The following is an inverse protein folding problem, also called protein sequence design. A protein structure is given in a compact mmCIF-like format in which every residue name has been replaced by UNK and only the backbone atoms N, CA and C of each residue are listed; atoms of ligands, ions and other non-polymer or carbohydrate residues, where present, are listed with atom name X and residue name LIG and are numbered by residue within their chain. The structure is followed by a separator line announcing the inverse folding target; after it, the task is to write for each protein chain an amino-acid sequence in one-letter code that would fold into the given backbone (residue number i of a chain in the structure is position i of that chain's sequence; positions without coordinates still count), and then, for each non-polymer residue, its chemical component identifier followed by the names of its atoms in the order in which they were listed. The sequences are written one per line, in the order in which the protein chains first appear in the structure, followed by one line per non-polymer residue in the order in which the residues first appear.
data_IF_161858616224
#
_entry.id   IF_161858616224
#
_cell.length_a   1.000
_cell.length_b   1.000
_cell.length_c   1.000
_cell.angle_alpha   90.00
_cell.angle_beta   90.00
_cell.angle_gamma   90.00
#
_symmetry.space_group_name_H-M   'P 1'
#
loop_
_entity.id
_entity.type
_entity.pdbx_description
1 polymer ?
#
# COMPACT_ATOMS: atom_id res chain seq x y z
N UNK A 1 28.08 11.36 16.77
CA UNK A 1 26.77 11.42 17.64
C UNK A 1 25.77 11.32 15.90
N UNK A 2 24.55 10.43 16.37
CA UNK A 2 23.95 9.53 15.40
C UNK A 2 22.47 10.97 15.67
N UNK A 3 22.29 10.65 14.33
CA UNK A 3 21.36 12.26 14.17
C UNK A 3 19.90 11.66 14.88
N UNK A 4 19.15 11.66 15.80
CA UNK A 4 17.82 11.64 15.96
C UNK A 4 16.96 10.78 14.66
N UNK A 5 16.29 9.64 14.49
CA UNK A 5 14.93 9.34 13.61
C UNK A 5 13.99 10.64 14.19
N UNK A 6 13.57 11.00 12.85
CA UNK A 6 12.69 12.34 12.25
C UNK A 6 12.78 13.47 13.42
N UNK A 7 13.46 14.64 12.67
CA UNK A 7 13.72 15.67 13.29
C UNK A 7 13.58 17.46 12.50
N UNK A 8 13.63 18.41 13.51
CA UNK A 8 12.85 19.42 13.21
C UNK A 8 13.56 20.04 11.44
N UNK A 9 14.63 19.54 11.53
CA UNK A 9 15.57 20.06 9.71
C UNK A 9 14.76 18.45 9.26
N UNK A 10 14.54 17.43 9.32
CA UNK A 10 13.17 16.70 8.04
C UNK A 10 12.06 17.52 8.00
N UNK A 11 11.53 18.05 8.94
CA UNK A 11 10.20 18.54 9.08
C UNK A 11 10.28 19.71 8.17
N UNK A 12 11.01 20.63 8.28
CA UNK A 12 11.16 21.78 7.52
C UNK A 12 11.44 21.21 6.11
N UNK A 13 12.04 20.39 5.54
CA UNK A 13 12.48 20.02 4.23
C UNK A 13 11.34 19.45 3.78
N UNK A 14 10.30 18.88 4.26
CA UNK A 14 9.27 18.26 3.95
C UNK A 14 8.05 19.43 3.94
N UNK A 15 8.15 20.10 4.84
CA UNK A 15 6.60 21.60 4.71
C UNK A 15 7.49 22.40 3.46
N UNK A 16 8.82 22.14 3.41
CA UNK A 16 9.12 23.26 2.00
C UNK A 16 8.72 22.44 0.85
N UNK A 17 8.93 20.87 0.80
CA UNK A 17 8.48 20.21 -0.97
C UNK A 17 6.57 20.46 -0.27
N UNK A 18 6.38 20.11 0.48
CA UNK A 18 4.21 20.16 0.53
C UNK A 18 3.94 21.55 -0.32
N UNK A 19 4.95 22.28 0.66
CA UNK A 19 4.17 24.20 0.30
C UNK A 19 4.44 24.41 -1.49
N UNK A 20 5.91 23.86 -1.98
CA UNK A 20 6.10 23.96 -3.18
C UNK A 20 5.16 23.11 -4.11
N UNK A 21 4.43 22.17 -4.03
CA UNK A 21 3.46 21.24 -4.42
C UNK A 21 1.68 21.41 -4.19
N UNK A 22 2.00 22.63 -3.66
CA UNK A 22 0.39 22.92 -3.04
C UNK A 22 0.00 22.10 -2.00
N UNK A 23 0.72 21.06 -1.48
CA UNK A 23 -0.05 20.04 -0.63
C UNK A 23 -0.38 20.14 0.70
N UNK A 24 -1.06 20.06 1.42
CA UNK A 24 -1.13 20.30 2.75
C UNK A 24 -1.13 19.29 3.65
N UNK A 25 -0.20 19.54 4.91
CA UNK A 25 0.03 18.20 5.39
C UNK A 25 -1.12 18.22 6.44
N UNK A 26 -1.36 16.93 7.03
CA UNK A 26 -2.64 16.27 7.69
C UNK A 26 -1.34 15.89 9.09
N UNK A 27 -1.08 16.85 9.80
CA UNK A 27 -0.27 16.51 11.46
C UNK A 27 -1.01 15.90 12.70
N UNK A 28 -1.42 14.22 12.79
CA UNK A 28 -2.28 14.00 13.56
C UNK A 28 -1.78 14.01 15.16
N UNK A 29 -0.40 14.48 15.24
CA UNK A 29 0.86 14.38 16.46
C UNK A 29 0.28 16.19 17.28
N UNK A 30 0.21 16.84 16.21
CA UNK A 30 0.07 18.31 16.29
C UNK A 30 -0.81 18.51 17.63
N UNK A 31 -0.65 20.11 18.24
CA UNK A 31 -1.92 20.55 19.10
C UNK A 31 -3.04 20.55 18.34
N UNK A 32 -3.38 20.48 17.67
CA UNK A 32 -4.22 20.58 16.86
C UNK A 32 -5.47 19.56 16.67
N UNK A 33 -4.34 18.25 16.36
CA UNK A 33 -5.24 17.25 16.01
C UNK A 33 -6.19 16.72 17.07
N UNK A 34 -7.31 16.11 16.61
CA UNK A 34 -8.67 15.74 16.65
C UNK A 34 -7.74 14.59 18.12
N UNK A 35 -8.34 14.82 19.43
CA UNK A 35 -8.03 14.11 20.19
C UNK A 35 -8.85 12.73 20.78
N UNK A 36 -9.01 12.28 19.41
CA UNK A 36 -9.85 11.03 19.46
C UNK A 36 -9.87 10.33 18.01
N UNK A 37 -8.92 10.63 17.28
CA UNK A 37 -8.75 10.14 15.73
C UNK A 37 -8.06 8.93 15.98
N UNK A 38 -8.58 7.61 15.79
CA UNK A 38 -8.09 6.04 15.99
C UNK A 38 -7.54 6.19 14.77
N UNK A 39 -7.27 6.85 13.29
CA UNK A 39 -6.93 6.33 12.42
C UNK A 39 -5.13 6.48 11.84
N UNK A 40 -5.31 7.89 11.61
CA UNK A 40 -4.20 8.63 11.43
C UNK A 40 -3.08 8.67 12.44
N UNK A 41 -3.29 9.31 13.73
CA UNK A 41 -2.07 9.06 14.93
C UNK A 41 -1.47 7.79 15.16
N UNK A 42 -2.50 6.30 15.49
CA UNK A 42 -1.85 5.21 15.51
C UNK A 42 -1.07 4.70 14.22
N UNK A 43 -1.75 4.91 12.88
CA UNK A 43 -0.66 4.56 11.41
C UNK A 43 0.39 5.14 11.78
N UNK A 44 0.76 6.51 11.55
CA UNK A 44 1.76 7.44 11.53
C UNK A 44 2.91 6.97 12.62
N UNK A 45 2.15 7.30 13.94
CA UNK A 45 3.29 6.23 15.38
C UNK A 45 3.92 4.99 15.01
N UNK A 46 3.17 3.83 14.26
CA UNK A 46 3.80 2.60 14.22
C UNK A 46 4.55 2.68 12.86
N UNK A 47 3.81 3.61 11.46
CA UNK A 47 5.09 3.70 10.62
C UNK A 47 6.31 3.69 10.86
N UNK A 48 6.25 5.15 11.55
CA UNK A 48 7.38 5.68 12.20
C UNK A 48 8.50 4.45 12.89
N UNK A 49 7.71 3.82 14.10
CA UNK A 49 8.18 2.52 15.04
C UNK A 49 8.78 1.56 13.93
N UNK A 50 8.11 1.01 13.36
CA UNK A 50 8.50 -0.29 12.00
C UNK A 50 9.72 0.63 11.31
N UNK A 51 9.71 1.86 10.64
CA UNK A 51 10.66 2.12 10.07
C UNK A 51 12.14 2.63 10.44
N UNK A 52 11.95 2.52 11.53
CA UNK A 52 13.37 2.70 12.35
C UNK A 52 14.32 1.51 12.28
N UNK A 53 14.02 0.34 11.76
CA UNK A 53 14.96 -0.51 11.42
C UNK A 53 16.03 -0.13 10.23
N UNK A 54 15.03 0.96 9.22
CA UNK A 54 15.73 1.49 8.27
C UNK A 54 17.03 2.08 8.21
N UNK A 55 16.63 3.01 9.54
CA UNK A 55 18.42 3.86 10.25
C UNK A 55 19.36 3.16 10.25
N UNK A 56 20.86 3.91 9.57
CA UNK A 56 22.23 3.10 9.33
C UNK A 56 21.78 2.49 7.87
N UNK A 57 20.83 2.20 7.38
CA UNK A 57 21.30 1.95 6.03
C UNK A 57 21.80 3.03 5.11
N UNK A 58 23.08 2.51 4.21
CA UNK A 58 23.82 3.49 3.25
C UNK A 58 24.09 3.06 2.08
N UNK A 59 24.14 3.99 1.22
CA UNK A 59 24.06 3.77 -0.43
C UNK A 59 25.30 3.35 -0.50
N UNK A 60 25.93 3.00 -1.53
CA UNK A 60 27.85 2.84 -2.03
C UNK A 60 28.01 4.09 -2.03
N UNK A 61 27.59 5.17 -2.17
CA UNK A 61 28.25 6.61 -1.81
C UNK A 61 28.52 6.97 -0.20
N UNK A 62 28.16 6.09 0.71
CA UNK A 62 27.66 6.80 1.92
C UNK A 62 26.79 7.45 2.80
N UNK A 63 26.09 8.13 1.19
CA UNK A 63 24.50 8.67 1.47
C UNK A 63 23.57 7.71 2.49
N UNK A 64 23.47 8.31 3.82
CA UNK A 64 22.63 7.46 4.73
C UNK A 64 21.17 7.21 4.35
N UNK A 65 20.38 6.22 4.59
CA UNK A 65 19.07 6.49 4.55
C UNK A 65 18.42 7.16 5.41
N UNK A 66 17.62 8.10 4.97
CA UNK A 66 16.59 8.76 6.16
C UNK A 66 15.19 8.94 5.35
N UNK A 67 13.69 8.79 5.85
CA UNK A 67 12.92 8.82 5.73
C UNK A 67 11.66 9.53 6.78
N UNK A 68 10.80 9.96 6.26
CA UNK A 68 9.80 11.06 6.99
C UNK A 68 8.40 10.70 6.49
N UNK A 69 7.63 9.64 7.35
CA UNK A 69 6.17 9.58 7.17
C UNK A 69 5.27 10.76 6.71
N UNK A 70 4.33 11.19 6.50
CA UNK A 70 3.33 12.39 6.20
C UNK A 70 1.95 11.84 5.47
N UNK A 71 0.68 12.26 6.46
CA UNK A 71 -0.21 12.29 5.83
C UNK A 71 -0.33 13.51 5.09
N UNK A 72 -0.96 13.95 3.81
CA UNK A 72 -1.62 15.12 3.16
C UNK A 72 -3.05 14.95 2.88
N UNK A 73 -3.53 16.20 3.23
CA UNK A 73 -4.97 16.75 3.06
C UNK A 73 -5.63 16.37 1.96
N UNK A 74 -5.98 15.53 1.30
CA UNK A 74 -6.05 14.99 0.00
C UNK A 74 -7.26 13.73 0.21
N UNK A 75 -8.65 14.21 -0.53
CA UNK A 75 -9.56 13.08 -0.83
C UNK A 75 -8.96 11.92 -2.00
N UNK A 76 -8.05 11.74 -1.58
CA UNK A 76 -7.80 10.80 -3.36
C UNK A 76 -7.28 9.53 -2.09
N UNK A 77 -7.11 8.66 -3.06
CA UNK A 77 -6.79 7.25 -2.07
C UNK A 77 -5.68 6.62 -2.79
N UNK A 78 -4.77 7.66 -2.62
CA UNK A 78 -3.40 7.46 -3.47
C UNK A 78 -2.41 7.78 -2.07
N UNK A 79 -1.10 7.06 -2.33
CA UNK A 79 0.30 7.10 -1.91
C UNK A 79 1.57 7.62 -2.61
N UNK A 80 2.15 7.56 -2.07
CA UNK A 80 3.59 8.56 -2.84
C UNK A 80 5.06 8.55 -2.22
N UNK A 81 5.78 8.04 -3.19
CA UNK A 81 7.00 8.44 -2.56
C UNK A 81 8.16 8.99 -3.27
N UNK A 82 9.02 9.71 -2.56
CA UNK A 82 10.05 10.91 -3.41
C UNK A 82 11.25 11.22 -2.85
N UNK A 83 12.01 10.88 -3.76
CA UNK A 83 13.57 11.45 -2.92
C UNK A 83 13.60 12.76 -2.92
N UNK A 84 14.17 13.51 -2.04
CA UNK A 84 14.17 15.22 -1.39
C UNK A 84 15.92 15.26 -1.99
N UNK A 85 16.66 14.26 -1.81
CA UNK A 85 18.10 14.21 -1.94
C UNK A 85 18.75 13.90 -0.86
N UNK A 86 18.84 14.50 0.44
CA UNK A 86 19.20 13.84 1.34
C UNK A 86 17.80 13.23 2.12
N UNK A 87 16.37 12.97 2.08
CA UNK A 87 15.60 12.96 2.62
C UNK A 87 14.43 11.69 1.84
N UNK A 88 13.85 10.46 1.78
CA UNK A 88 13.16 10.30 1.08
C UNK A 88 12.03 10.76 1.91
N UNK A 89 11.07 10.89 1.50
CA UNK A 89 9.47 11.66 1.92
C UNK A 89 8.16 10.60 1.54
N UNK A 90 7.65 9.94 2.06
CA UNK A 90 6.29 9.01 2.17
C UNK A 90 5.25 9.34 2.51
N UNK A 91 4.30 9.69 1.51
CA UNK A 91 3.42 10.23 1.85
C UNK A 91 1.88 9.46 1.50
N UNK A 92 0.60 9.76 2.75
CA UNK A 92 -0.38 8.89 2.12
C UNK A 92 -1.80 10.22 2.45
N UNK A 93 -2.60 9.73 1.63
CA UNK A 93 -3.41 10.81 1.50
C UNK A 93 -4.50 10.40 2.64
N UNK A 94 -5.06 11.67 2.87
CA UNK A 94 -6.60 11.06 4.17
C UNK A 94 -7.77 10.59 2.58
N UNK A 95 -7.52 10.76 1.59
CA UNK A 95 -8.61 9.70 0.92
C UNK A 95 -8.46 8.16 1.47
N UNK A 96 -7.43 7.80 1.23
CA UNK A 96 -6.86 6.50 1.32
C UNK A 96 -6.97 5.78 2.88
N UNK A 97 -6.82 6.75 4.08
CA UNK A 97 -6.54 6.39 5.53
C UNK A 97 -8.40 6.21 5.51
N UNK A 98 -9.55 6.76 4.95
CA UNK A 98 -10.86 6.80 4.87
C UNK A 98 -11.29 5.37 4.38
N UNK A 99 -11.07 5.56 3.04
CA UNK A 99 -11.41 4.61 2.10
C UNK A 99 -10.93 3.32 2.80
N UNK A 100 -9.90 2.73 3.20
CA UNK A 100 -9.34 1.74 4.15
C UNK A 100 -9.78 1.16 5.08
N UNK A 101 -11.16 1.92 5.59
CA UNK A 101 -11.66 1.56 6.72
C UNK A 101 -12.64 1.63 6.17
N UNK A 102 -13.79 1.93 5.20
CA UNK A 102 -14.93 1.64 4.94
C UNK A 102 -14.97 0.48 4.50
N UNK A 103 -13.95 0.24 3.40
CA UNK A 103 -13.55 -1.07 2.71
C UNK A 103 -13.65 -1.82 3.78
N UNK A 104 -12.55 -2.00 4.94
CA UNK A 104 -13.03 -2.83 5.71
C UNK A 104 -13.96 -3.06 6.73
N UNK A 105 -15.22 -1.97 6.66
CA UNK A 105 -16.29 -2.18 7.68
C UNK A 105 -17.20 -2.80 6.67
N UNK A 106 -17.14 -2.26 5.09
CA UNK A 106 -17.97 -3.47 4.02
C UNK A 106 -17.77 -5.03 4.30
N UNK A 107 -16.30 -5.26 4.19
CA UNK A 107 -15.98 -6.63 4.26
C UNK A 107 -16.47 -7.11 5.13
N UNK A 108 -16.21 -6.78 6.83
CA UNK A 108 -16.67 -7.28 7.95
C UNK A 108 -17.77 -7.38 8.24
N UNK A 109 -18.75 -6.57 7.68
CA UNK A 109 -20.12 -6.39 7.51
C UNK A 109 -20.99 -7.35 6.76
N UNK A 110 -19.91 -8.34 5.76
CA UNK A 110 -20.46 -9.34 5.14
C UNK A 110 -20.33 -11.07 6.35
N UNK A 111 -21.57 -11.42 6.65
CA UNK A 111 -21.43 -12.80 7.26
C UNK A 111 -20.48 -13.60 6.52
N UNK A 112 -20.51 -13.57 5.31
CA UNK A 112 -19.49 -14.81 4.79
C UNK A 112 -18.22 -14.82 4.98
N UNK A 113 -17.44 -13.60 5.46
CA UNK A 113 -16.07 -12.81 5.27
C UNK A 113 -15.84 -13.31 6.53
N UNK A 114 -14.38 -14.07 6.59
CA UNK A 114 -13.84 -14.28 8.55
C UNK A 114 -15.53 -14.95 9.70
N UNK A 115 -15.95 -15.58 8.86
CA UNK A 115 -16.84 -16.07 9.74
C UNK A 115 -16.55 -16.96 11.17
N UNK A 116 -15.12 -17.11 11.14
CA UNK A 116 -15.01 -17.55 12.32
C UNK A 116 -14.11 -16.36 13.11
N UNK A 117 -14.54 -15.30 13.05
CA UNK A 117 -14.47 -13.52 13.62
C UNK A 117 -15.48 -12.99 14.42
N UNK A 118 -15.97 -12.77 15.42
CA UNK A 118 -16.76 -12.73 16.46
C UNK A 118 -18.12 -13.36 15.90
N UNK A 119 -19.36 -12.44 16.27
CA UNK A 119 -20.50 -13.19 15.50
C UNK A 119 -21.13 -13.06 14.31
N UNK A 120 -20.33 -13.43 13.12
CA UNK A 120 -20.90 -13.19 11.90
C UNK A 120 -22.04 -13.32 11.39
N UNK A 121 -22.91 -13.82 12.65
CA UNK A 121 -24.94 -14.19 12.13
C UNK A 121 -25.52 -12.89 12.27
N UNK A 122 -25.12 -12.20 13.17
CA UNK A 122 -25.66 -10.60 13.37
C UNK A 122 -25.71 -9.63 12.39
N UNK A 123 -24.73 -10.08 11.66
CA UNK A 123 -24.62 -8.57 10.03
C UNK A 123 -25.50 -8.48 9.19
N UNK A 124 -25.39 -7.47 8.50
CA UNK A 124 -26.73 -7.83 7.64
C UNK A 124 -26.49 -7.77 6.23
N UNK A 125 -24.65 -8.28 6.26
CA UNK A 125 -24.59 -8.17 4.33
C UNK A 125 -24.61 -7.17 4.00
N UNK A 126 -24.37 -5.64 3.76
CA UNK A 126 -25.28 -4.60 2.88
C UNK A 126 -24.82 -4.95 1.39
N UNK A 127 -25.82 -4.70 0.25
CA UNK A 127 -25.36 -5.06 -0.95
C UNK A 127 -24.91 -3.89 -1.96
N UNK A 128 -23.90 -3.59 -2.77
CA UNK A 128 -23.39 -2.88 -3.77
C UNK A 128 -24.90 -2.31 -4.47
N UNK A 129 -25.39 -1.03 -4.49
CA UNK A 129 -25.77 -0.79 -5.85
C UNK A 129 -25.98 -1.20 -7.11
N UNK A 130 -26.56 -1.97 -8.20
CA UNK A 130 -26.54 -2.00 -9.24
C UNK A 130 -25.44 -1.28 -9.66
N UNK A 131 -24.32 -2.12 -10.64
CA UNK A 131 -23.29 -1.74 -11.39
C UNK A 131 -21.97 -0.67 -10.61
N UNK A 132 -22.63 -0.34 -9.44
CA UNK A 132 -21.75 -0.15 -8.77
C UNK A 132 -20.94 -1.07 -8.53
N UNK A 133 -18.98 -0.35 -8.68
CA UNK A 133 -18.25 -0.90 -7.91
C UNK A 133 -17.82 -0.67 -6.54
N UNK A 134 -17.95 -1.63 -5.56
CA UNK A 134 -17.10 -0.82 -3.92
C UNK A 134 -15.92 0.06 -4.08
N UNK A 135 -14.66 0.35 -4.20
CA UNK A 135 -14.01 1.53 -4.77
C UNK A 135 -14.58 2.55 -5.16
N UNK A 136 -15.00 2.71 -5.88
CA UNK A 136 -15.87 3.88 -6.80
C UNK A 136 -17.37 4.71 -5.69
N UNK A 137 -18.19 3.78 -5.44
CA UNK A 137 -19.38 3.75 -4.49
C UNK A 137 -18.24 4.28 -3.16
N UNK A 138 -17.31 4.18 -2.59
CA UNK A 138 -16.84 4.75 -1.21
C UNK A 138 -16.15 5.71 -1.81
N UNK A 139 -15.53 6.12 -2.59
CA UNK A 139 -14.88 7.31 -2.96
C UNK A 139 -15.61 8.49 -3.34
N UNK A 140 -17.11 8.18 -4.08
CA UNK A 140 -18.47 9.11 -4.24
C UNK A 140 -18.83 9.42 -2.80
N UNK A 141 -18.91 8.63 -1.79
CA UNK A 141 -19.14 9.00 -0.43
C UNK A 141 -18.68 9.71 0.07
N UNK A 142 -16.99 10.00 -0.25
CA UNK A 142 -16.12 10.39 0.81
C UNK A 142 -15.83 11.92 -0.16
N UNK A 143 -16.04 12.22 -1.31
CA UNK A 143 -16.30 13.32 -1.98
C UNK A 143 -16.96 13.77 -2.04
N UNK A 144 -18.20 13.66 -2.20
CA UNK A 144 -19.75 14.45 -1.41
C UNK A 144 -19.93 15.39 -0.18
N UNK A 145 -19.22 14.25 1.08
CA UNK A 145 -18.88 14.94 2.29
C UNK A 145 -17.70 15.62 2.88
N UNK A 146 -16.99 15.88 1.56
CA UNK A 146 -15.92 16.94 1.88
C UNK A 146 -16.12 18.84 1.59
N UNK A 147 -15.74 19.73 2.11
CA UNK A 147 -14.73 19.23 3.28
C UNK A 147 -14.81 19.21 5.22
N UNK A 148 -16.13 18.44 4.80
CA UNK A 148 -16.55 18.19 6.69
C UNK A 148 -15.84 16.79 6.62
N UNK A 149 -15.32 16.69 8.43
CA UNK A 149 -14.81 15.34 8.95
C UNK A 149 -15.56 14.03 8.04
N UNK A 150 -14.49 13.12 7.48
CA UNK A 150 -15.20 12.29 6.61
C UNK A 150 -15.61 11.01 8.09
N UNK A 151 -17.23 11.22 8.56
CA UNK A 151 -17.47 10.09 8.54
C UNK A 151 -18.28 9.62 7.63
N UNK A 152 -17.99 8.48 7.27
CA UNK A 152 -18.20 7.44 6.59
C UNK A 152 -19.76 7.28 5.12
N UNK A 153 -19.98 6.51 4.46
CA UNK A 153 -21.19 6.20 4.00
C UNK A 153 -22.65 6.08 4.22
N UNK A 154 -21.97 5.60 5.90
CA UNK A 154 -23.47 5.84 6.86
C UNK A 154 -22.81 4.69 8.07
N UNK A 155 -23.98 4.83 9.07
CA UNK A 155 -23.41 3.94 10.06
C UNK A 155 -24.28 2.23 9.63
N UNK A 156 -24.84 2.38 8.90
CA UNK A 156 -24.94 1.15 8.12
C UNK A 156 -24.13 0.16 7.66
N UNK A 157 -22.78 0.86 6.96
CA UNK A 157 -21.45 -0.08 6.98
C UNK A 157 -20.80 -0.50 8.20
N UNK A 158 -21.20 -0.29 8.94
CA UNK A 158 -19.81 -0.21 10.49
C UNK A 158 -20.49 -1.72 10.85
N UNK A 159 -19.70 -2.39 10.99
CA UNK A 159 -20.41 -3.96 11.90
C UNK A 159 -20.78 -3.68 12.86
N UNK A 160 -21.63 -4.84 13.43
CA UNK A 160 -22.72 -4.80 14.14
C UNK A 160 -22.14 -5.38 15.45
N UNK A 161 -21.26 -6.48 15.15
CA UNK A 161 -20.66 -7.46 16.41
C UNK A 161 -19.20 -6.20 16.35
N UNK A 162 -19.00 -6.21 17.81
CA UNK A 162 -18.21 -5.79 18.50
C UNK A 162 -16.71 -6.23 17.89
N UNK A 163 -16.12 -7.62 17.62
CA UNK A 163 -14.89 -8.47 17.50
C UNK A 163 -15.26 -8.23 16.18
N UNK A 164 -16.02 -8.28 15.28
CA UNK A 164 -15.57 -7.68 13.68
C UNK A 164 -16.00 -6.30 13.33
N UNK A 165 -16.22 -5.82 14.43
CA UNK A 165 -16.12 -3.73 13.60
C UNK A 165 -14.23 -3.65 14.54
N UNK A 166 -14.02 -4.24 15.62
CA UNK A 166 -12.14 -4.19 16.18
C UNK A 166 -11.68 -4.50 14.76
N UNK A 167 -11.67 -5.72 14.29
CA UNK A 167 -11.42 -6.66 13.19
C UNK A 167 -11.29 -5.75 12.27
N UNK A 168 -12.07 -4.89 11.85
CA UNK A 168 -12.79 -3.87 10.21
C UNK A 168 -11.65 -2.67 11.21
N UNK A 169 -11.35 -1.91 11.62
CA UNK A 169 -10.40 -0.76 12.58
C UNK A 169 -9.19 -1.74 11.87
N UNK A 170 -8.57 -2.98 12.51
CA UNK A 170 -7.12 -3.87 12.70
C UNK A 170 -6.79 -4.14 10.70
N UNK A 171 -8.04 -4.54 10.54
CA UNK A 171 -7.64 -4.55 8.86
C UNK A 171 -7.41 -3.11 8.21
N UNK A 172 -8.10 -2.06 8.61
CA UNK A 172 -7.55 -0.49 7.87
C UNK A 172 -5.94 -0.30 8.21
N UNK A 173 -5.56 -0.74 9.75
CA UNK A 173 -4.53 -0.02 10.04
C UNK A 173 -3.17 -1.30 8.75
N UNK A 174 -3.68 -2.58 8.98
CA UNK A 174 -2.91 -3.38 8.39
C UNK A 174 -2.40 -2.95 6.33
N UNK A 175 -3.93 -2.25 6.22
CA UNK A 175 -4.28 -1.95 4.89
C UNK A 175 -2.82 -0.48 4.93
N UNK A 176 -3.17 0.59 5.49
CA UNK A 176 -2.38 1.89 5.84
C UNK A 176 -0.84 1.02 5.81
N UNK A 177 -0.65 -0.04 7.18
CA UNK A 177 0.66 -0.80 7.13
C UNK A 177 1.45 -0.81 5.62
N UNK A 178 0.61 -1.53 4.71
CA UNK A 178 0.89 -1.90 3.55
C UNK A 178 1.55 -0.79 2.93
N UNK A 179 0.39 0.18 2.79
CA UNK A 179 0.44 1.12 1.76
C UNK A 179 2.08 2.21 2.14
N UNK A 180 2.14 2.18 3.37
CA UNK A 180 3.49 3.15 4.44
C UNK A 180 5.04 2.31 3.95
N UNK A 181 4.71 0.44 3.93
CA UNK A 181 6.15 -0.10 3.95
C UNK A 181 6.31 -0.27 2.31
N UNK A 182 5.33 -0.53 1.08
CA UNK A 182 5.28 -0.12 -0.14
C UNK A 182 6.19 1.55 -0.54
N UNK A 183 5.31 2.43 -0.36
CA UNK A 183 6.68 3.87 -0.28
C UNK A 183 7.77 3.71 0.32
N UNK A 184 8.13 2.97 1.56
CA UNK A 184 9.13 2.87 2.27
C UNK A 184 10.28 2.06 1.18
N UNK A 185 9.56 1.44 0.95
CA UNK A 185 10.85 0.60 -0.30
C UNK A 185 10.83 0.95 -1.61
N UNK A 186 10.32 2.03 -2.30
CA UNK A 186 10.63 2.27 -2.92
C UNK A 186 11.94 3.45 -2.75
N UNK A 187 11.82 3.93 -1.58
CA UNK A 187 13.49 4.52 -1.25
C UNK A 187 14.12 3.63 -0.46
N UNK A 188 13.71 2.64 0.03
CA UNK A 188 15.22 2.07 0.63
C UNK A 188 15.81 1.22 -1.05
N UNK A 189 14.94 0.84 -1.98
CA UNK A 189 15.24 -0.19 -2.94
C UNK A 189 16.07 0.92 -3.83
N UNK A 190 15.90 1.97 -4.18
CA UNK A 190 16.29 3.47 -4.80
C UNK A 190 15.65 3.65 -5.71
N UNK A 191 14.41 3.17 -5.84
CA UNK A 191 13.33 3.47 -7.05
C UNK A 191 13.48 4.66 -6.82
N UNK A 192 12.89 5.85 -5.64
CA UNK A 192 12.45 7.10 -5.86
C UNK A 192 14.10 7.90 -6.27
N UNK A 193 15.30 7.41 -6.13
CA UNK A 193 16.24 8.02 -6.03
C UNK A 193 17.03 7.93 -7.38
N UNK A 194 16.39 6.40 -8.36
CA UNK A 194 16.62 6.46 -9.67
C UNK A 194 15.82 7.13 -10.31
N UNK A 195 14.29 7.13 -9.71
CA UNK A 195 13.88 8.16 -10.39
C UNK A 195 14.14 9.77 -10.64
N UNK A 196 14.61 10.26 -9.61
CA UNK A 196 15.51 11.36 -9.44
C UNK A 196 16.53 12.26 -10.07
N UNK A 197 17.32 10.95 -10.46
CA UNK A 197 18.40 11.18 -11.39
C UNK A 197 18.18 11.04 -12.55
N UNK A 198 17.34 10.39 -13.19
CA UNK A 198 16.64 10.30 -14.68
C UNK A 198 15.62 11.55 -14.97
N UNK A 199 14.50 11.62 -13.85
CA UNK A 199 13.34 12.80 -14.05
C UNK A 199 13.92 13.82 -12.83
N UNK A 200 14.50 14.82 -13.21
CA UNK A 200 14.43 16.14 -11.81
C UNK A 200 12.83 16.35 -11.19
N UNK A 201 12.86 15.54 -10.51
CA UNK A 201 11.43 15.64 -9.65
C UNK A 201 10.19 14.84 -10.08
N UNK A 202 11.13 13.85 -10.19
CA UNK A 202 9.96 12.56 -10.18
C UNK A 202 9.45 11.77 -9.17
N UNK A 203 8.28 11.73 -8.74
CA UNK A 203 7.55 11.10 -7.61
C UNK A 203 7.01 9.57 -8.00
N UNK A 204 6.82 8.51 -7.48
CA UNK A 204 6.23 7.45 -7.84
C UNK A 204 5.15 7.83 -7.01
N UNK A 205 3.54 7.40 -7.43
CA UNK A 205 2.00 7.95 -7.25
C UNK A 205 1.60 6.68 -7.64
N UNK A 206 0.99 5.69 -6.43
CA UNK A 206 -0.41 5.27 -6.89
C UNK A 206 -1.49 5.63 -8.30
N UNK A 207 -1.69 6.60 -8.38
CA UNK A 207 -2.66 7.24 -9.39
C UNK A 207 -1.94 8.55 -9.92
N UNK A 208 -2.13 8.16 -11.09
CA UNK A 208 -1.58 9.39 -12.07
C UNK A 208 -2.59 10.77 -12.01
N UNK A 209 -2.07 12.18 -11.71
CA UNK A 209 -2.89 13.11 -11.53
C UNK A 209 -3.31 13.86 -13.14
N UNK A 210 -4.09 14.19 -13.55
CA UNK A 210 -4.25 15.52 -15.18
C UNK A 210 -3.70 16.05 -15.30
N UNK A 211 -2.89 16.51 -14.98
CA UNK A 211 -1.76 18.05 -14.85
C UNK A 211 -0.16 16.83 -15.58
N UNK A 212 -0.10 15.87 -15.31
CA UNK A 212 1.10 15.39 -15.56
C UNK A 212 1.22 15.34 -16.98
N UNK A 213 2.27 15.98 -17.80
CA UNK A 213 2.93 15.70 -18.79
C UNK A 213 3.34 14.64 -19.58
N UNK A 214 2.38 13.79 -20.46
CA UNK A 214 2.17 13.02 -21.38
C UNK A 214 3.49 12.47 -21.83
N UNK A 215 3.50 11.23 -20.85
CA UNK A 215 5.05 10.51 -21.13
C UNK A 215 5.49 10.12 -22.32
N UNK A 216 4.62 9.76 -23.45
CA UNK A 216 4.53 10.15 -25.08
C UNK A 216 5.33 11.44 -25.49
N UNK A 217 4.55 12.73 -24.88
CA UNK A 217 4.72 13.91 -25.67
C UNK A 217 6.55 14.38 -25.06
N UNK A 218 6.88 14.04 -24.34
CA UNK A 218 7.78 14.40 -23.23
C UNK A 218 9.32 13.47 -23.62
N UNK A 219 8.88 12.23 -24.45
CA UNK A 219 10.37 11.62 -25.79
C UNK A 219 10.44 12.24 -26.57
N UNK A 220 9.65 13.49 -27.18
CA UNK A 220 9.98 14.47 -28.43
C UNK A 220 10.72 15.44 -27.79
N UNK A 221 11.26 15.68 -26.49
CA UNK A 221 11.80 16.96 -26.13
C UNK A 221 12.87 17.14 -25.13
N UNK A 222 13.33 16.26 -24.70
CA UNK A 222 14.47 16.07 -24.24
C UNK A 222 15.63 14.42 -24.36
N UNK A 223 16.44 14.83 -24.63
CA UNK A 223 17.82 13.32 -24.61
C UNK A 223 17.75 12.90 -23.45
N UNK A 224 17.13 12.82 -21.93
CA UNK A 224 16.74 12.24 -20.99
C UNK A 224 16.18 11.04 -21.64
N UNK A 225 16.55 9.81 -21.35
CA UNK A 225 16.73 8.47 -21.91
C UNK A 225 15.47 8.39 -21.09
N UNK A 226 13.90 7.78 -21.58
CA UNK A 226 12.82 7.32 -21.40
C UNK A 226 12.95 6.24 -20.42
N UNK A 227 12.68 6.10 -19.35
CA UNK A 227 12.44 4.62 -18.47
C UNK A 227 11.51 4.00 -19.03
N UNK A 228 11.93 2.84 -19.37
CA UNK A 228 10.94 2.18 -19.66
C UNK A 228 9.76 1.73 -19.04
N UNK A 229 8.28 1.90 -19.53
CA UNK A 229 7.39 1.03 -18.70
C UNK A 229 7.61 0.02 -18.04
N UNK A 230 8.23 -0.84 -18.52
CA UNK A 230 8.30 -2.44 -17.64
C UNK A 230 9.42 -2.20 -16.83
N UNK A 231 10.24 -1.09 -16.20
CA UNK A 231 10.96 -0.96 -15.35
C UNK A 231 10.08 -0.05 -14.33
N UNK A 232 9.76 0.79 -14.72
CA UNK A 232 8.36 1.25 -13.94
C UNK A 232 7.73 -0.33 -12.91
N UNK A 233 7.21 -0.77 -13.90
CA UNK A 233 6.46 -1.44 -13.23
C UNK A 233 6.79 -2.84 -12.30
N UNK A 234 8.41 -2.75 -12.86
CA UNK A 234 9.05 -3.91 -12.08
C UNK A 234 9.47 -3.17 -10.62
N UNK A 235 9.68 -1.76 -10.66
CA UNK A 235 9.93 -1.09 -9.51
C UNK A 235 8.28 -1.03 -7.98
N UNK A 236 7.45 -1.39 -9.16
CA UNK A 236 5.94 -1.40 -7.83
C UNK A 236 5.65 -2.77 -7.26
N UNK A 237 6.60 -3.72 -8.58
CA UNK A 237 6.11 -5.21 -8.09
C UNK A 237 7.80 -5.42 -7.52
N UNK A 238 8.32 -4.61 -7.09
CA UNK A 238 9.65 -4.97 -6.14
C UNK A 238 9.80 -4.08 -4.54
N UNK A 239 8.79 -3.06 -4.28
CA UNK A 239 7.78 -2.82 -3.56
C UNK A 239 7.07 -3.51 -2.74
N UNK A 240 5.83 -3.96 -3.52
CA UNK A 240 4.85 -4.97 -3.16
C UNK A 240 5.35 -6.34 -2.40
N UNK A 241 6.19 -6.84 -3.30
CA UNK A 241 6.74 -8.41 -2.83
C UNK A 241 7.85 -8.09 -1.37
N UNK A 242 8.29 -6.61 -1.18
CA UNK A 242 9.48 -6.09 0.08
C UNK A 242 8.36 -6.25 1.28
N UNK A 243 7.12 -5.34 0.69
CA UNK A 243 6.38 -4.96 1.78
C UNK A 243 5.57 -6.27 2.46
N UNK A 244 4.44 -7.06 1.52
CA UNK A 244 4.20 -8.23 2.32
C UNK A 244 4.77 -9.46 3.05
N UNK A 245 6.83 -9.55 2.39
CA UNK A 245 7.33 -9.85 3.00
C UNK A 245 7.65 -9.62 4.31
N UNK A 246 8.07 -7.75 4.72
CA UNK A 246 8.29 -7.65 6.03
C UNK A 246 6.62 -7.74 6.91
N UNK A 247 6.03 -7.40 6.74
CA UNK A 247 4.57 -7.34 7.30
C UNK A 247 4.52 -9.25 7.68
N UNK A 248 4.64 -9.69 7.18
CA UNK A 248 4.49 -11.41 7.31
C UNK A 248 5.52 -11.60 8.31
N UNK A 249 7.04 -11.10 8.20
CA UNK A 249 7.76 -11.41 9.29
C UNK A 249 7.70 -11.05 10.34
N UNK A 250 7.35 -9.84 10.60
CA UNK A 250 6.99 -9.24 11.86
C UNK A 250 5.84 -9.70 12.80
N UNK A 251 4.97 -10.47 12.04
CA UNK A 251 4.19 -11.58 12.66
C UNK A 251 4.78 -13.11 13.18
N UNK A 252 5.89 -13.30 12.03
CA UNK A 252 6.22 -14.64 12.50
C UNK A 252 7.24 -14.22 13.81
N UNK A 253 7.81 -13.25 13.76
CA UNK A 253 8.81 -13.35 14.85
C UNK A 253 8.66 -12.32 16.18
N UNK A 254 7.09 -12.31 16.18
CA UNK A 254 6.10 -11.67 17.37
C UNK A 254 6.28 -10.35 17.45
N UNK A 255 7.14 -9.52 16.87
CA UNK A 255 7.10 -7.95 16.73
C UNK A 255 5.98 -6.81 16.56
N UNK A 256 4.90 -7.46 16.62
CA UNK A 256 4.17 -7.01 16.41
C UNK A 256 3.73 -5.51 17.23
N UNK A 257 3.90 -4.05 16.85
CA UNK A 257 3.91 -3.38 18.01
C UNK A 257 2.54 -2.49 18.22
N UNK A 258 1.56 -3.02 17.77
CA UNK A 258 0.34 -2.80 17.95
C UNK A 258 -0.33 -3.74 18.76
N UNK A 259 -1.03 -3.40 20.47
CA UNK A 259 -1.37 -4.41 21.27
C UNK A 259 -2.70 -5.04 20.81
N UNK A 260 -3.33 -4.52 20.21
CA UNK A 260 -4.47 -5.55 19.74
C UNK A 260 -4.57 -6.24 18.42
N UNK A 261 -3.22 -6.27 17.72
CA UNK A 261 -3.03 -6.91 16.80
C UNK A 261 -2.42 -8.35 17.32
N UNK A 262 -1.46 -8.01 18.58
CA UNK A 262 -0.62 -8.71 19.29
C UNK A 262 -1.27 -9.69 20.02
N UNK A 263 -2.85 -9.19 20.24
CA UNK A 263 -3.67 -10.14 21.39
C UNK A 263 -3.97 -11.47 20.36
N UNK A 264 -4.09 -11.08 18.89
CA UNK A 264 -4.99 -11.60 17.90
C UNK A 264 -3.95 -13.37 17.91
N UNK A 265 -4.87 -14.36 17.59
CA UNK A 265 -4.02 -15.46 16.96
C UNK A 265 -3.15 -15.47 15.82
N UNK A 266 -1.66 -16.04 15.76
CA UNK A 266 -1.12 -15.65 15.21
C UNK A 266 -1.17 -15.87 13.77
N UNK A 267 -2.02 -17.39 13.41
CA UNK A 267 -3.02 -17.23 12.34
C UNK A 267 -3.68 -16.59 11.64
N UNK A 268 -4.42 -16.07 12.66
CA UNK A 268 -5.54 -15.06 12.45
C UNK A 268 -4.26 -13.73 12.11
N UNK A 269 -3.65 -13.44 12.78
CA UNK A 269 -2.47 -12.03 12.14
C UNK A 269 -1.95 -12.25 10.93
N UNK A 270 -1.39 -13.51 10.38
CA UNK A 270 -1.12 -13.61 8.84
C UNK A 270 -1.57 -13.58 8.26
N UNK A 271 -3.21 -14.03 8.20
CA UNK A 271 -4.43 -14.01 7.28
C UNK A 271 -5.27 -12.83 7.07
N UNK A 272 -5.26 -11.76 8.23
CA UNK A 272 -5.29 -10.88 7.56
C UNK A 272 -3.90 -9.65 7.22
N UNK A 273 -3.34 -10.03 7.46
CA UNK A 273 -1.70 -9.26 6.53
C UNK A 273 -2.03 -9.48 5.10
N UNK A 274 -2.80 -10.54 4.82
CA UNK A 274 -2.26 -11.29 3.36
C UNK A 274 -3.70 -10.91 2.94
N UNK A 275 -5.07 -10.49 3.37
CA UNK A 275 -6.01 -9.80 3.38
C UNK A 275 -6.29 -8.40 3.04
N UNK A 276 -5.07 -7.82 3.87
CA UNK A 276 -4.92 -6.82 4.01
C UNK A 276 -4.06 -5.99 2.43
N UNK A 277 -2.95 -6.75 2.61
CA UNK A 277 -2.29 -6.44 1.21
C UNK A 277 -2.97 -6.18 -0.31
N UNK A 278 -3.76 -7.83 0.05
CA UNK A 278 -4.70 -7.53 -1.23
C UNK A 278 -5.29 -6.70 -1.66
N UNK A 279 -6.48 -6.54 -0.39
CA UNK A 279 -7.13 -5.56 -0.54
C UNK A 279 -6.60 -4.13 -1.08
N UNK A 280 -5.71 -3.84 -0.61
CA UNK A 280 -5.22 -2.62 -1.11
C UNK A 280 -4.54 -2.55 -2.46
N UNK A 281 -3.84 -3.47 -2.74
CA UNK A 281 -3.95 -3.65 -4.11
C UNK A 281 -5.36 -3.36 -5.07
N UNK A 282 -6.48 -4.02 -4.84
CA UNK A 282 -7.54 -4.00 -5.57
C UNK A 282 -8.18 -3.00 -5.12
N UNK A 283 -7.82 -2.05 -4.30
CA UNK A 283 -8.24 -0.59 -4.03
C UNK A 283 -7.73 0.47 -4.71
N UNK A 284 -6.26 0.48 -5.35
CA UNK A 284 -5.55 1.03 -6.03
C UNK A 284 -5.88 1.03 -7.71
N UNK A 285 -6.19 -0.32 -7.92
CA UNK A 285 -6.56 -0.27 -9.19
C UNK A 285 -8.05 0.04 -9.76
N UNK A 286 -8.88 -0.21 -8.51
CA UNK A 286 -10.17 0.55 -8.90
C UNK A 286 -10.13 1.59 -8.82
N UNK A 287 -9.19 2.73 -7.93
CA UNK A 287 -8.83 3.98 -7.85
C UNK A 287 -8.49 4.83 -9.28
N UNK A 288 -7.47 3.72 -9.45
CA UNK A 288 -6.77 4.04 -11.35
C UNK A 288 -7.28 3.67 -12.00
N UNK A 289 -8.34 2.93 -11.78
CA UNK A 289 -9.80 2.87 -13.48
C UNK A 289 -10.10 3.81 -13.42
N UNK A 290 -10.57 5.12 -12.36
CA UNK A 290 -11.42 6.22 -12.84
C UNK A 290 -10.91 7.59 -12.57
N UNK A 291 -9.15 7.46 -12.86
CA UNK A 291 -8.70 8.21 -13.49
C UNK A 291 -8.65 8.82 -14.96
N UNK A 292 -8.69 9.74 -15.55
CA UNK A 292 -9.51 10.20 -16.86
C UNK A 292 -7.82 9.58 -18.02
N UNK A 293 -6.19 9.36 -16.89
CA UNK A 293 -5.19 9.23 -17.66
C UNK A 293 -4.70 7.76 -17.78
N UNK A 294 -5.89 6.30 -17.16
CA UNK A 294 -6.00 5.61 -17.07
C UNK A 294 -4.97 5.09 -18.23
N UNK A 295 -4.96 5.40 -19.63
CA UNK A 295 -4.05 4.69 -20.40
C UNK A 295 -2.40 5.48 -20.28
N UNK A 296 -2.37 6.33 -19.64
CA UNK A 296 -0.66 6.97 -19.18
C UNK A 296 -0.47 6.31 -18.02
N UNK A 297 -1.27 5.16 -17.62
CA UNK A 297 -0.49 4.14 -15.86
C UNK A 297 0.65 3.91 -16.11
N UNK A 298 2.08 4.11 -15.72
CA UNK A 298 3.04 3.44 -15.52
C UNK A 298 2.72 2.38 -14.81
N UNK A 299 2.02 2.33 -13.65
CA UNK A 299 1.49 1.44 -12.89
C UNK A 299 0.76 0.09 -13.59
N UNK A 300 1.67 -1.00 -12.88
CA UNK A 300 1.01 -2.04 -13.62
C UNK A 300 -0.61 -2.41 -12.69
N UNK A 301 -1.10 -3.05 -13.59
CA UNK A 301 -2.60 -3.39 -13.27
C UNK A 301 -2.80 -4.04 -11.58
N UNK A 302 -3.59 -3.96 -10.95
CA UNK A 302 -3.88 -5.04 -9.64
C UNK A 302 -4.06 -6.35 -10.28
N UNK A 303 -4.37 -6.88 -11.47
CA UNK A 303 -4.42 -8.44 -11.83
C UNK A 303 -2.88 -8.48 -12.00
N UNK A 304 -2.12 -7.64 -12.41
CA UNK A 304 -0.48 -7.84 -12.73
C UNK A 304 0.11 -7.91 -10.88
N UNK A 305 0.04 -6.94 -10.07
CA UNK A 305 0.29 -7.09 -8.96
C UNK A 305 0.00 -8.34 -8.29
N UNK A 306 -1.22 -8.58 -7.93
CA UNK A 306 -1.93 -9.90 -7.56
C UNK A 306 -1.06 -11.28 -8.00
N UNK A 307 -0.45 -10.99 -9.22
CA UNK A 307 -0.10 -12.21 -9.84
C UNK A 307 1.15 -12.86 -8.92
N UNK A 308 2.12 -11.00 -9.20
CA UNK A 308 3.05 -11.10 -8.73
C UNK A 308 3.08 -11.16 -7.15
N UNK A 309 2.24 -10.96 -6.42
CA UNK A 309 2.41 -11.54 -5.18
C UNK A 309 2.27 -12.57 -5.13
N UNK A 310 1.22 -13.48 -5.75
CA UNK A 310 0.86 -14.51 -5.40
C UNK A 310 2.44 -15.74 -5.96
N UNK A 311 3.11 -15.46 -7.18
CA UNK A 311 4.35 -15.67 -7.21
C UNK A 311 5.15 -15.60 -6.00
N UNK A 312 5.45 -14.67 -5.55
CA UNK A 312 6.17 -14.49 -4.09
C UNK A 312 6.12 -15.55 -3.34
N UNK A 313 4.28 -15.27 -3.07
CA UNK A 313 3.90 -16.35 -1.85
C UNK A 313 4.43 -17.81 -2.27
N UNK A 314 4.32 -18.41 -3.94
CA UNK A 314 4.44 -19.84 -3.64
C UNK A 314 5.94 -20.08 -4.15
N UNK A 315 6.83 -19.18 -4.22
CA UNK A 315 8.30 -19.28 -4.21
C UNK A 315 9.10 -19.03 -2.91
N UNK A 316 9.19 -17.60 -2.83
CA UNK A 316 10.22 -17.34 -1.40
C UNK A 316 9.56 -17.74 -0.29
N UNK A 317 8.10 -17.23 -0.13
CA UNK A 317 7.35 -17.06 0.94
C UNK A 317 7.06 -18.61 1.37
N UNK A 318 6.98 -19.56 0.43
CA UNK A 318 6.38 -20.63 1.45
C UNK A 318 7.73 -21.51 1.57
N UNK A 319 8.61 -21.19 1.01
CA UNK A 319 10.32 -21.70 0.98
C UNK A 319 10.55 -21.31 2.65
N UNK A 320 10.75 -20.01 2.98
CA UNK A 320 10.67 -19.36 4.33
C UNK A 320 10.07 -19.43 5.20
N UNK A 321 8.56 -19.79 5.17
CA UNK A 321 7.68 -19.21 5.60
C UNK A 321 6.71 -20.25 5.57
N UNK A 322 6.62 -21.21 5.31
CA UNK A 322 5.00 -22.42 5.05
C UNK A 322 4.19 -21.79 5.39
N UNK A 323 3.77 -21.38 7.11
CA UNK A 323 2.87 -20.74 7.52
C UNK A 323 2.29 -19.60 7.45
N UNK A 324 2.89 -18.74 6.85
CA UNK A 324 2.57 -17.10 5.91
C UNK A 324 1.81 -17.42 4.83
N UNK A 325 2.72 -18.24 4.39
CA UNK A 325 2.50 -18.67 2.83
C UNK A 325 1.04 -19.23 2.63
N UNK A 326 0.49 -20.44 3.70
CA UNK A 326 -0.77 -20.92 3.89
C UNK A 326 -1.78 -19.83 4.31
N UNK A 327 -0.99 -18.84 5.23
CA UNK A 327 -2.23 -17.53 5.70
C UNK A 327 -2.80 -16.51 4.30
N UNK A 328 -1.53 -16.50 3.31
CA UNK A 328 -1.93 -15.70 2.36
C UNK A 328 -2.55 -16.78 1.37
N UNK A 329 -2.84 -17.71 1.24
CA UNK A 329 -3.80 -18.65 -0.09
C UNK A 329 -5.09 -18.23 1.28
N UNK A 330 -5.11 -18.45 2.27
CA UNK A 330 -6.32 -18.68 2.67
C UNK A 330 -7.00 -16.91 2.86
N UNK A 331 -6.25 -16.58 3.09
CA UNK A 331 -6.80 -14.78 2.54
C UNK A 331 -7.46 -14.31 1.34
N UNK A 332 -6.57 -15.35 -0.39
CA UNK A 332 -7.62 -15.22 -1.36
C UNK A 332 -8.55 -16.13 -0.73
N UNK A 333 -8.68 -16.92 -0.37
CA UNK A 333 -10.33 -17.82 -0.03
C UNK A 333 -11.29 -17.09 0.70
N UNK A 334 -10.90 -16.42 1.49
CA UNK A 334 -11.80 -15.46 2.06
C UNK A 334 -11.91 -14.57 1.21
N UNK A 335 -11.31 -13.79 0.66
CA UNK A 335 -12.02 -12.60 -0.37
C UNK A 335 -12.54 -13.25 -1.48
N UNK A 336 -12.66 -14.35 -1.67
CA UNK A 336 -13.63 -15.07 -3.00
C UNK A 336 -15.39 -15.63 -2.01
N UNK A 337 -14.96 -15.80 -1.28
CA UNK A 337 -16.04 -15.71 -0.48
C UNK A 337 -16.94 -14.48 -0.57
N UNK A 338 -16.55 -13.28 -0.71
CA UNK A 338 -17.74 -12.51 -1.03
C UNK A 338 -17.74 -11.87 -2.36
N UNK A 339 -17.36 -12.67 -3.15
CA UNK A 339 -17.02 -12.18 -4.27
C UNK A 339 -18.57 -12.00 -5.06
N UNK A 340 -19.57 -12.76 -4.67
CA UNK A 340 -20.99 -12.59 -5.26
C UNK A 340 -21.83 -10.63 -4.54
N UNK A 341 -20.87 -10.47 -3.45
CA UNK A 341 -21.59 -9.35 -2.85
C UNK A 341 -20.53 -7.95 -3.51
N UNK A 342 -19.14 -8.45 -4.47
CA UNK A 342 -18.49 -7.49 -4.58
C UNK A 342 -17.65 -8.08 -6.09
N UNK A 343 -18.43 -7.99 -7.00
CA UNK A 343 -18.25 -8.88 -8.14
C UNK A 343 -16.55 -8.13 -8.86
N UNK A 344 -16.16 -6.49 -8.90
CA UNK A 344 -14.89 -6.53 -9.01
C UNK A 344 -13.76 -7.18 -8.14
N UNK A 345 -14.05 -7.98 -7.18
CA UNK A 345 -13.31 -8.66 -6.34
C UNK A 345 -12.59 -9.69 -7.40
N UNK A 346 -11.22 -10.35 -7.50
CA UNK A 346 -10.73 -11.25 -8.09
C UNK A 346 -11.24 -12.62 -8.04
N UNK A 347 -11.63 -12.99 -9.17
CA UNK A 347 -12.49 -14.85 -9.15
C UNK A 347 -11.21 -15.31 -8.67
N UNK A 348 -11.14 -16.47 -7.76
CA UNK A 348 -10.54 -17.10 -7.44
C UNK A 348 -10.32 -18.70 -7.99
N UNK A 349 -11.59 -18.90 -8.36
CA UNK A 349 -11.44 -19.94 -9.60
C UNK A 349 -10.79 -19.97 -10.54
N UNK A 350 -11.34 -18.51 -10.74
CA UNK A 350 -10.29 -17.86 -12.09
C UNK A 350 -8.86 -18.12 -12.12
N UNK A 351 -8.44 -17.29 -11.16
CA UNK A 351 -6.88 -17.04 -10.61
C UNK A 351 -6.27 -18.50 -10.80
N UNK A 352 -6.78 -19.66 -9.75
CA UNK A 352 -6.25 -20.96 -9.91
C UNK A 352 -6.18 -21.34 -11.24
N UNK A 353 -7.05 -21.34 -12.07
CA UNK A 353 -7.08 -21.78 -13.18
C UNK A 353 -6.14 -20.78 -14.14
N UNK A 354 -5.64 -19.72 -14.09
CA UNK A 354 -4.58 -19.24 -14.46
C UNK A 354 -3.65 -19.20 -14.30
N UNK A 355 -3.35 -19.55 -12.59
CA UNK A 355 -1.80 -19.85 -12.79
C UNK A 355 -1.87 -20.79 -12.66
N UNK A 356 -2.25 -21.79 -13.16
CA UNK A 356 -2.11 -23.29 -14.05
C UNK A 356 -2.17 -23.70 -15.04
N UNK A 357 -1.85 -22.41 -15.97
CA UNK A 357 -1.62 -22.32 -17.37
C UNK A 357 0.00 -21.94 -17.74
N UNK A 358 0.57 -22.72 -18.23
CA UNK A 358 1.98 -23.11 -18.68
C UNK A 358 2.44 -21.06 -19.09
N UNK A 359 1.75 -20.63 -20.05
CA UNK A 359 1.87 -19.20 -20.37
C UNK A 359 2.14 -18.51 -19.46
N UNK A 360 1.21 -18.77 -18.07
CA UNK A 360 1.15 -17.33 -17.57
C UNK A 360 2.10 -18.05 -16.50
N UNK A 361 2.78 -18.81 -16.25
CA UNK A 361 3.60 -19.29 -15.19
C UNK A 361 5.29 -18.71 -15.93
N UNK A 362 5.33 -18.99 -17.82
CA UNK A 362 6.33 -17.94 -18.16
C UNK A 362 6.26 -17.02 -17.77
N UNK A 363 4.88 -15.89 -17.79
CA UNK A 363 4.86 -14.89 -18.36
C UNK A 363 5.59 -14.48 -16.45
N UNK A 364 5.08 -14.86 -14.75
CA UNK A 364 5.61 -14.80 -13.79
C UNK A 364 7.51 -15.26 -14.05
N UNK A 365 7.88 -15.93 -14.07
CA UNK A 365 9.31 -16.09 -14.24
C UNK A 365 9.60 -15.01 -15.76
N UNK A 366 9.83 -14.47 -16.27
CA UNK A 366 9.76 -13.21 -17.12
C UNK A 366 10.05 -12.34 -16.37
N UNK A 367 8.89 -12.17 -15.42
CA UNK A 367 8.49 -10.80 -14.26
C UNK A 367 9.91 -10.85 -13.73
N UNK A 368 10.52 -12.17 -13.10
CA UNK A 368 11.54 -12.88 -11.87
C UNK A 368 12.46 -12.09 -12.94
N UNK A 369 12.93 -12.58 -13.88
CA UNK A 369 13.64 -11.94 -14.73
C UNK A 369 14.33 -10.81 -14.99
N UNK A 370 13.03 -10.18 -15.15
CA UNK A 370 12.96 -8.68 -15.26
C UNK A 370 13.36 -7.83 -14.61
N UNK A 371 12.53 -8.08 -13.16
CA UNK A 371 13.46 -7.82 -11.46
C UNK A 371 14.87 -7.64 -11.58
N UNK A 372 15.21 -9.11 -11.69
CA UNK A 372 16.73 -8.88 -11.11
C UNK A 372 17.39 -8.15 -12.26
N UNK A 373 17.74 -8.26 -13.56
CA UNK A 373 17.80 -7.09 -14.72
C UNK A 373 17.87 -5.86 -14.24
N UNK A 374 16.85 -4.98 -13.75
CA UNK A 374 16.32 -4.00 -13.69
C UNK A 374 16.64 -3.55 -11.94
N UNK A 375 16.90 -4.34 -10.82
CA UNK A 375 16.94 -4.10 -9.59
C UNK A 375 18.96 -3.58 -9.77
N UNK A 376 19.63 -4.51 -11.36
CA UNK A 376 21.01 -3.74 -11.29
C UNK A 376 21.28 -2.44 -11.78
N UNK A 377 20.37 -1.92 -12.53
CA UNK A 377 20.19 -0.66 -13.32
C UNK A 377 19.90 0.42 -11.80
N UNK A 378 19.64 0.15 -10.90
CA UNK A 378 19.22 1.06 -9.75
C UNK A 378 19.88 0.60 -8.61
N UNK A 379 20.46 -0.30 -8.55
CA UNK A 379 21.33 -0.77 -7.74
C UNK A 379 22.11 0.05 -6.89
N UNK A 380 22.97 1.14 -7.41
CA UNK A 380 23.54 1.95 -6.77
C UNK A 380 22.83 2.74 -6.17
N UNK A 381 21.71 3.52 -6.40
CA UNK A 381 20.56 4.14 -5.36
C UNK A 381 20.13 3.22 -4.26
N UNK A 382 19.99 2.07 -4.36
CA UNK A 382 19.78 1.18 -3.18
C UNK A 382 20.54 1.23 -1.65
N UNK A 383 19.81 1.68 -0.50
CA UNK A 383 20.44 1.50 0.68
C UNK A 383 20.43 -0.07 1.32
N UNK A 384 21.88 -0.19 2.04
CA UNK A 384 21.99 -1.81 2.53
C UNK A 384 23.03 -1.00 4.09
N UNK A 385 22.81 -2.18 4.65
CA UNK A 385 23.14 -2.24 6.09
C UNK A 385 24.65 -2.79 5.51
N UNK A 386 25.50 -2.12 6.07
CA UNK A 386 26.82 -2.57 6.03
C UNK A 386 27.05 -3.56 6.89
N UNK A 387 27.33 -5.10 6.55
CA UNK A 387 27.59 -5.72 7.46
C UNK A 387 28.87 -5.90 8.38
N UNK A 388 28.66 -5.65 9.63
CA UNK A 388 30.03 -5.55 10.73
C UNK A 388 30.94 -6.37 10.35
#
# INVERSE_FOLDING_TARGET
MTRPPYDDDDLKEVLRYLKGEGRRLVDPLGKDAAPSDPYFAPSLLAARKLMEFTFGNRRKDGAEFRIYPVFIERALPNAFAVDLGTLHLCGIDAGLVTTAFELSCFMLSQRAFLADVGDASKEESPVLPEGAALGYWILDGIAASHPAPVTGLGEALIPIDPDRRLTAHLLSQLMLRFAWFHEMFHGLNGHSGYLAAVRKGGELREIPESHEPDYLSLAGRTKLSVIPVSSLQAMEFDADRSALWLMMRLQEVDEEPFAALSELPRALRLKLVGIATLLTVFLFDQAAKRSPLQEMSTHPTARLRLYNLLGMIASNLARESPEAARAAIDALIEIGRVRNCIPSLPDVAHLKQELSLPAFQAGLDQVDTDLVRFRAQWSSFAYRREHP
#
